data_IF_267674012139
#
_entry.id   IF_267674012139
#
_cell.length_a   1.000
_cell.length_b   1.000
_cell.length_c   1.000
_cell.angle_alpha   90.00
_cell.angle_beta   90.00
_cell.angle_gamma   90.00
#
_symmetry.space_group_name_H-M   'P 1'
#
loop_
_entity.id
_entity.type
_entity.pdbx_description
1 polymer ?
#
# COMPACT_ATOMS: atom_id res chain seq x y z
N UNK A 1 24.59 -20.11 19.30
CA UNK A 1 23.81 -20.08 20.56
C UNK A 1 23.23 -18.51 21.50
N UNK A 2 23.78 -17.37 20.88
CA UNK A 2 23.62 -15.81 20.40
C UNK A 2 22.59 -15.68 19.36
N UNK A 3 22.46 -16.54 18.29
CA UNK A 3 21.43 -15.98 17.14
C UNK A 3 19.99 -16.11 17.67
N UNK A 4 19.90 -17.32 18.89
CA UNK A 4 18.48 -18.06 19.31
C UNK A 4 17.56 -16.76 20.43
N UNK A 5 18.72 -16.12 21.14
CA UNK A 5 18.16 -15.14 21.95
C UNK A 5 17.90 -13.67 20.96
N UNK A 6 18.52 -13.41 20.02
CA UNK A 6 18.37 -12.21 19.32
C UNK A 6 17.35 -12.46 18.47
N UNK A 7 16.77 -13.33 17.89
CA UNK A 7 14.88 -13.65 17.08
C UNK A 7 13.90 -13.88 18.47
N UNK A 8 14.35 -14.69 19.81
CA UNK A 8 13.16 -14.54 20.71
C UNK A 8 13.27 -13.06 21.14
N UNK A 9 14.35 -12.29 21.28
CA UNK A 9 13.99 -10.95 21.69
C UNK A 9 13.58 -9.83 20.65
N UNK A 10 13.20 -9.94 19.32
CA UNK A 10 12.77 -9.80 18.25
C UNK A 10 11.39 -9.95 18.29
N UNK A 11 10.82 -11.22 18.32
CA UNK A 11 9.67 -11.90 18.67
C UNK A 11 8.84 -11.08 19.88
N UNK A 12 9.79 -11.63 21.21
CA UNK A 12 8.69 -10.61 22.31
C UNK A 12 8.76 -8.88 22.10
N UNK A 13 9.35 -8.16 21.65
CA UNK A 13 9.47 -7.32 21.14
C UNK A 13 8.02 -7.02 20.33
N UNK A 14 7.88 -7.26 19.36
CA UNK A 14 6.87 -7.48 18.61
C UNK A 14 5.28 -7.67 19.22
N UNK A 15 5.51 -8.55 20.31
CA UNK A 15 4.41 -9.39 20.61
C UNK A 15 4.06 -8.14 21.85
N UNK A 16 4.84 -7.37 22.49
CA UNK A 16 4.43 -6.78 23.67
C UNK A 16 4.32 -5.57 22.91
N UNK A 17 4.39 -5.11 21.36
CA UNK A 17 3.83 -3.84 20.91
C UNK A 17 2.50 -3.90 20.67
N UNK A 18 2.35 -5.16 20.25
CA UNK A 18 1.07 -5.45 19.81
C UNK A 18 0.40 -5.48 20.86
N UNK A 19 0.66 -6.21 22.18
CA UNK A 19 -0.04 -6.43 23.36
C UNK A 19 -0.41 -5.38 23.79
N UNK A 20 0.01 -3.67 23.59
CA UNK A 20 -0.17 -2.56 24.03
C UNK A 20 -1.31 -1.78 23.09
N UNK A 21 -1.12 -2.35 22.09
CA UNK A 21 -2.13 -1.64 21.26
C UNK A 21 -3.21 -2.22 21.50
N UNK A 22 -3.26 -3.40 21.26
CA UNK A 22 -4.58 -4.27 21.83
C UNK A 22 -5.07 -4.11 22.82
N UNK A 23 -3.93 -3.86 23.71
CA UNK A 23 -4.60 -3.14 25.63
C UNK A 23 -5.48 -2.00 25.51
N UNK A 24 -4.50 -0.88 24.70
CA UNK A 24 -4.94 0.48 24.76
C UNK A 24 -6.91 0.46 23.85
N UNK A 25 -6.57 -0.39 22.93
CA UNK A 25 -8.00 -0.38 22.37
C UNK A 25 -9.15 -1.32 23.06
N UNK A 26 -8.78 -2.31 23.79
CA UNK A 26 -9.86 -2.75 24.53
C UNK A 26 -9.72 -2.03 25.74
N UNK A 27 -8.91 -1.18 26.25
CA UNK A 27 -9.35 -0.39 27.75
C UNK A 27 -10.40 0.97 27.29
N UNK A 28 -10.33 1.45 25.74
CA UNK A 28 -10.87 2.34 25.23
C UNK A 28 -12.44 2.19 24.69
N UNK A 29 -12.39 0.43 24.09
CA UNK A 29 -13.25 0.19 24.21
C UNK A 29 -14.63 -0.31 25.40
N UNK A 30 -13.82 -0.68 26.35
CA UNK A 30 -14.73 -1.25 27.84
C UNK A 30 -14.71 0.46 28.24
N UNK A 31 -13.57 1.15 28.71
CA UNK A 31 -14.30 2.65 29.39
C UNK A 31 -15.12 3.32 28.56
N UNK A 32 -14.65 3.35 26.95
CA UNK A 32 -15.42 4.30 26.25
C UNK A 32 -17.42 3.91 26.41
N UNK A 33 -17.79 5.40 26.59
CA UNK A 33 -19.18 4.92 26.43
C UNK A 33 -19.69 5.24 25.60
N UNK A 34 -20.94 3.81 25.11
CA UNK A 34 -21.29 3.22 24.35
C UNK A 34 -22.71 3.84 23.98
N UNK A 35 -22.36 4.78 23.92
CA UNK A 35 -24.17 5.88 23.33
C UNK A 35 -24.61 5.33 21.69
N UNK A 36 -25.62 4.94 21.78
CA UNK A 36 -25.99 3.85 20.60
C UNK A 36 -26.95 5.49 20.39
N UNK A 37 -26.79 6.64 19.15
CA UNK A 37 -27.65 7.99 18.41
C UNK A 37 -27.90 7.05 17.24
N UNK A 38 -28.85 7.18 16.80
CA UNK A 38 -29.10 6.53 15.38
C UNK A 38 -28.75 6.83 14.11
N UNK A 39 -28.09 8.01 14.51
CA UNK A 39 -27.15 8.47 13.27
C UNK A 39 -25.84 7.91 13.32
N UNK A 40 -25.45 7.84 14.90
CA UNK A 40 -24.00 7.52 14.84
C UNK A 40 -23.38 6.47 14.01
N UNK A 41 -24.12 5.68 13.32
CA UNK A 41 -24.00 4.60 12.35
C UNK A 41 -23.90 5.07 10.93
N UNK A 42 -24.70 6.03 10.62
CA UNK A 42 -24.85 6.26 9.12
C UNK A 42 -23.61 7.44 8.78
N UNK A 43 -22.93 7.09 7.62
CA UNK A 43 -22.05 7.51 7.09
C UNK A 43 -22.31 9.20 7.21
N UNK A 44 -20.99 10.07 7.70
CA UNK A 44 -21.23 11.34 8.03
C UNK A 44 -21.39 12.10 6.32
N UNK A 45 -22.54 12.42 5.97
CA UNK A 45 -22.53 13.01 4.61
C UNK A 45 -23.62 14.18 5.24
N UNK A 46 -23.17 15.19 5.94
CA UNK A 46 -23.56 16.45 6.45
C UNK A 46 -25.49 16.50 6.34
N UNK A 47 -26.13 15.37 6.63
CA UNK A 47 -27.26 15.23 7.14
C UNK A 47 -28.07 14.68 5.90
N UNK A 48 -27.48 14.79 4.40
CA UNK A 48 -27.82 13.96 3.28
C UNK A 48 -27.49 12.14 3.57
N UNK A 49 -28.75 12.00 3.08
CA UNK A 49 -28.63 10.29 3.46
C UNK A 49 -27.72 10.02 1.96
N UNK A 50 -27.16 8.90 2.83
CA UNK A 50 -26.21 8.41 1.96
C UNK A 50 -26.84 7.66 0.65
N UNK A 51 -26.10 8.22 -0.75
CA UNK A 51 -27.07 7.45 -1.68
C UNK A 51 -26.00 6.32 -2.32
N UNK A 52 -27.09 5.23 -2.30
CA UNK A 52 -26.28 4.04 -2.18
C UNK A 52 -25.83 4.54 -3.48
N UNK A 53 -23.78 3.50 -3.39
CA UNK A 53 -22.84 3.91 -4.27
C UNK A 53 -22.83 3.28 -5.76
N UNK A 54 -24.24 3.55 -6.56
CA UNK A 54 -24.16 3.44 -7.88
C UNK A 54 -22.56 3.50 -8.45
N UNK A 55 -22.10 2.19 -8.70
CA UNK A 55 -20.73 2.33 -9.96
C UNK A 55 -19.77 3.62 -9.33
N UNK A 56 -19.05 3.71 -8.23
CA UNK A 56 -17.99 4.31 -7.89
C UNK A 56 -16.96 3.49 -8.63
N UNK A 57 -17.00 3.21 -9.98
CA UNK A 57 -15.64 2.26 -10.73
C UNK A 57 -13.99 2.95 -10.56
N UNK A 58 -13.65 2.43 -9.40
CA UNK A 58 -12.54 2.66 -8.78
C UNK A 58 -11.68 2.50 -10.31
N UNK A 59 -11.17 3.86 -10.43
CA UNK A 59 -10.23 4.10 -11.89
C UNK A 59 -8.83 2.91 -12.41
N UNK A 60 -8.61 2.16 -13.11
CA UNK A 60 -7.98 0.97 -13.95
C UNK A 60 -6.84 1.67 -13.56
N UNK A 61 -6.13 3.17 -12.90
CA UNK A 61 -4.85 3.49 -12.66
C UNK A 61 -4.66 3.08 -11.46
N UNK A 62 -4.99 3.24 -10.56
CA UNK A 62 -4.70 2.55 -9.70
C UNK A 62 -4.06 0.80 -9.87
N UNK A 63 -5.12 0.09 -10.55
CA UNK A 63 -4.25 -1.06 -10.72
C UNK A 63 -3.29 -1.19 -11.62
N UNK A 64 -2.78 -0.20 -12.60
CA UNK A 64 -1.22 -0.31 -13.35
C UNK A 64 -0.32 0.03 -11.91
N UNK A 65 -0.52 1.02 -11.12
CA UNK A 65 0.16 1.10 -9.97
C UNK A 65 0.90 -0.09 -9.45
N UNK A 66 -0.31 -0.50 -8.78
CA UNK A 66 -0.13 -1.86 -8.33
C UNK A 66 0.71 -2.63 -8.99
N UNK A 67 0.23 -3.09 -10.22
CA UNK A 67 1.12 -4.14 -10.68
C UNK A 67 2.87 -3.57 -10.93
N UNK A 68 2.76 -2.34 -11.02
CA UNK A 68 4.39 -2.19 -11.31
C UNK A 68 4.97 -2.25 -9.83
N UNK A 69 4.47 -1.75 -8.55
CA UNK A 69 4.90 -1.88 -7.72
C UNK A 69 5.43 -3.72 -6.90
N UNK A 70 4.81 -4.32 -7.70
CA UNK A 70 4.82 -5.65 -7.45
C UNK A 70 6.29 -6.30 -8.07
N UNK A 71 6.28 -5.84 -9.37
CA UNK A 71 7.53 -5.86 -10.52
C UNK A 71 8.78 -5.20 -9.78
N UNK A 72 8.62 -3.82 -9.45
CA UNK A 72 9.83 -3.32 -8.75
C UNK A 72 10.18 -3.66 -7.57
N UNK A 73 9.52 -4.42 -6.56
CA UNK A 73 9.61 -5.21 -5.82
C UNK A 73 10.61 -6.22 -5.98
N UNK A 74 9.95 -7.17 -6.65
CA UNK A 74 10.83 -8.72 -7.33
C UNK A 74 12.14 -8.33 -7.88
N UNK A 75 12.49 -7.07 -8.66
CA UNK A 75 13.44 -6.23 -9.35
C UNK A 75 14.39 -6.45 -8.39
N UNK A 76 13.83 -5.21 -6.83
CA UNK A 76 14.70 -4.99 -5.63
C UNK A 76 15.00 -6.21 -4.91
N UNK A 77 14.52 -7.28 -4.93
CA UNK A 77 15.15 -8.60 -4.40
C UNK A 77 16.13 -9.15 -5.51
N UNK A 78 15.95 -9.05 -6.70
CA UNK A 78 17.12 -10.01 -7.66
C UNK A 78 18.37 -8.90 -7.40
N UNK A 79 17.89 -7.41 -7.20
CA UNK A 79 19.40 -6.49 -7.18
C UNK A 79 20.18 -6.90 -5.69
N UNK A 80 19.31 -7.04 -4.68
CA UNK A 80 20.05 -8.05 -3.76
C UNK A 80 20.79 -8.83 -3.54
N UNK A 81 20.06 -10.29 -4.67
CA UNK A 81 20.69 -11.62 -4.74
C UNK A 81 22.66 -11.50 -5.33
N UNK A 82 22.00 -10.64 -6.26
CA UNK A 82 23.22 -9.89 -6.77
C UNK A 82 24.25 -9.33 -6.17
N UNK A 83 23.92 -8.19 -5.02
CA UNK A 83 24.69 -7.76 -4.28
C UNK A 83 25.68 -8.73 -3.58
N UNK A 84 24.98 -9.47 -3.02
CA UNK A 84 25.18 -10.59 -2.43
C UNK A 84 26.47 -11.52 -3.04
N UNK A 85 26.37 -11.94 -4.11
CA UNK A 85 27.10 -12.35 -4.95
C UNK A 85 28.27 -11.45 -6.21
N UNK A 86 28.18 -10.17 -5.31
CA UNK A 86 28.70 -9.20 -6.67
C UNK A 86 30.46 -9.04 -7.13
N UNK A 87 31.03 -9.76 -5.89
CA UNK A 87 32.40 -10.00 -6.36
C UNK A 87 32.39 -11.16 -7.46
N UNK A 88 31.61 -11.94 -7.46
CA UNK A 88 32.35 -12.97 -8.22
C UNK A 88 31.81 -12.90 -9.67
N UNK A 89 30.85 -12.49 -9.95
CA UNK A 89 30.23 -12.02 -11.69
C UNK A 89 30.52 -11.08 -12.07
N UNK A 90 31.61 -10.21 -11.19
CA UNK A 90 32.69 -9.22 -11.96
C UNK A 90 31.95 -8.46 -12.82
N UNK A 91 32.24 -7.68 -13.64
CA UNK A 91 32.11 -6.78 -15.07
C UNK A 91 30.68 -7.05 -15.55
N UNK A 92 30.45 -8.51 -16.30
CA UNK A 92 29.13 -9.10 -16.85
C UNK A 92 28.44 -8.95 -15.76
N UNK A 93 28.47 -9.13 -14.60
CA UNK A 93 27.04 -9.08 -13.66
C UNK A 93 26.55 -7.60 -13.39
N UNK A 94 27.46 -6.86 -13.47
CA UNK A 94 27.49 -5.21 -13.37
C UNK A 94 26.08 -4.61 -14.68
N UNK A 95 26.85 -5.07 -15.68
CA UNK A 95 26.32 -5.10 -17.40
C UNK A 95 25.01 -5.14 -17.16
N UNK A 96 24.39 -6.86 -16.64
CA UNK A 96 23.08 -7.46 -16.28
C UNK A 96 22.25 -6.38 -15.19
N UNK A 97 22.88 -6.23 -14.45
CA UNK A 97 21.99 -5.14 -13.26
C UNK A 97 21.41 -3.56 -14.01
N UNK A 98 22.21 -2.74 -14.44
CA UNK A 98 22.47 -1.87 -15.03
C UNK A 98 21.24 -1.73 -16.34
N UNK A 99 20.93 -2.94 -17.14
CA UNK A 99 20.34 -3.27 -18.08
C UNK A 99 19.21 -3.66 -17.39
N UNK A 100 19.12 -4.24 -16.17
CA UNK A 100 17.78 -4.66 -15.59
C UNK A 100 17.22 -3.71 -15.01
N UNK A 101 17.67 -2.42 -14.23
CA UNK A 101 17.09 -1.51 -13.56
C UNK A 101 16.52 -0.40 -14.69
N UNK A 102 17.23 -0.34 -16.15
CA UNK A 102 17.05 0.54 -17.31
C UNK A 102 15.44 -0.04 -17.70
N UNK A 103 15.16 -1.21 -17.93
CA UNK A 103 14.13 -1.76 -18.01
C UNK A 103 12.79 -1.42 -17.51
N UNK A 104 13.45 -1.41 -16.08
CA UNK A 104 12.35 -1.45 -15.35
C UNK A 104 11.99 0.24 -15.30
N UNK A 105 13.03 1.49 -15.31
CA UNK A 105 12.95 2.62 -15.48
C UNK A 105 12.05 3.01 -16.87
N UNK A 106 12.09 2.85 -17.65
CA UNK A 106 11.09 2.90 -18.95
C UNK A 106 9.92 2.44 -18.76
N UNK A 107 9.29 1.33 -18.06
CA UNK A 107 7.95 1.21 -17.65
C UNK A 107 7.60 2.14 -16.74
N UNK A 108 8.55 3.06 -15.41
CA UNK A 108 7.54 4.16 -14.88
C UNK A 108 8.15 5.12 -15.44
N UNK A 109 8.75 5.47 -17.03
CA UNK A 109 8.62 6.48 -17.73
C UNK A 109 7.25 6.39 -18.22
N UNK A 110 6.76 4.88 -19.06
CA UNK A 110 5.79 5.02 -19.72
C UNK A 110 4.22 5.65 -18.45
N UNK A 111 4.49 4.65 -17.53
CA UNK A 111 3.54 5.38 -16.61
C UNK A 111 2.96 6.65 -15.89
N UNK A 112 4.55 7.44 -16.14
CA UNK A 112 4.19 8.75 -16.04
C UNK A 112 3.52 9.28 -17.10
N UNK A 113 4.32 9.16 -17.93
CA UNK A 113 3.79 9.42 -19.46
C UNK A 113 2.57 9.26 -19.95
N UNK A 114 1.53 8.23 -19.29
CA UNK A 114 0.38 7.99 -19.80
C UNK A 114 -0.82 9.05 -18.70
N UNK A 115 -0.72 9.62 -18.01
CA UNK A 115 -1.22 10.78 -17.44
C UNK A 115 -1.97 9.90 -16.23
N UNK A 116 -1.67 8.48 -15.57
CA UNK A 116 -1.84 7.50 -14.63
C UNK A 116 -1.78 8.55 -13.46
N UNK A 117 -1.70 9.60 -13.26
CA UNK A 117 -1.54 10.25 -12.16
C UNK A 117 -2.05 11.27 -12.37
N UNK A 118 -3.26 11.73 -13.26
CA UNK A 118 -4.55 12.16 -13.25
C UNK A 118 -5.73 11.77 -12.72
N UNK A 119 -5.52 11.98 -11.23
CA UNK A 119 -6.59 11.69 -10.41
C UNK A 119 -7.98 12.66 -10.34
N UNK A 120 -8.38 12.69 -11.84
CA UNK A 120 -9.44 13.36 -11.93
C UNK A 120 -11.17 12.89 -12.07
N UNK A 121 -11.73 12.63 -10.95
CA UNK A 121 -12.69 12.29 -11.17
C UNK A 121 -13.62 13.29 -12.12
N UNK A 122 -14.20 12.61 -13.32
CA UNK A 122 -14.87 13.30 -14.10
C UNK A 122 -16.27 13.07 -13.57
N UNK A 123 -16.92 13.67 -12.27
CA UNK A 123 -18.21 13.60 -12.44
C UNK A 123 -18.96 13.97 -13.08
N UNK A 124 -20.04 13.21 -13.96
CA UNK A 124 -21.17 13.70 -14.94
C UNK A 124 -22.38 14.46 -13.90
N UNK A 125 -23.24 15.57 -14.54
CA UNK A 125 -23.83 16.81 -14.18
C UNK A 125 -25.02 15.90 -14.04
N UNK A 126 -25.61 15.48 -12.92
CA UNK A 126 -26.52 14.88 -12.65
C UNK A 126 -27.93 15.68 -12.03
N UNK A 127 -28.00 16.73 -13.33
CA UNK A 127 -28.73 18.06 -13.24
C UNK A 127 -29.50 18.33 -14.29
N UNK A 128 -29.19 17.09 -15.38
CA UNK A 128 -29.99 17.20 -16.93
C UNK A 128 -31.74 16.54 -16.77
N UNK A 129 -32.26 16.42 -15.90
CA UNK A 129 -33.42 15.48 -15.68
C UNK A 129 -34.30 16.38 -14.58
N UNK A 130 -34.45 17.92 -14.28
CA UNK A 130 -35.16 18.28 -13.95
C UNK A 130 -35.42 20.10 -14.48
#
# INVERSE_FOLDING_TARGET
MSNDIQYLALCTFFLTALGICILMLSLSAILGGKSQARYKHTPFESGIDSVDHSDLNLSIKFYLVAIYFVLFDVEALYLYLWSISAIEVGWIGFVEVIVFVLFLLSGLIYLIRSNGLNIGYKSKPLFKKL
#
